data_IF_029586296741
#
_entry.id   IF_029586296741
#
_cell.length_a   1.000
_cell.length_b   1.000
_cell.length_c   1.000
_cell.angle_alpha   90.00
_cell.angle_beta   90.00
_cell.angle_gamma   90.00
#
_symmetry.space_group_name_H-M   'P 1'
#
loop_
_entity.id
_entity.type
_entity.pdbx_description
1 polymer ?
#
# COMPACT_ATOMS: atom_id res chain seq x y z
N UNK A 1 -8.61 26.62 10.42
CA UNK A 1 -8.39 27.34 8.98
C UNK A 1 -9.12 26.11 8.27
N UNK A 2 -9.80 26.73 6.93
CA UNK A 2 -9.67 25.10 6.02
C UNK A 2 -8.51 25.32 5.09
N UNK A 3 -7.98 24.26 5.24
CA UNK A 3 -7.01 23.56 4.09
C UNK A 3 -7.37 24.09 2.83
N UNK A 4 -6.18 25.02 2.49
CA UNK A 4 -5.87 25.79 1.21
C UNK A 4 -4.74 25.09 0.42
N UNK A 5 -4.78 24.32 -0.52
CA UNK A 5 -3.63 23.66 -1.78
C UNK A 5 -2.91 24.91 -2.31
N UNK A 6 -1.55 25.23 -2.11
CA UNK A 6 -0.74 26.26 -3.14
C UNK A 6 -0.88 25.47 -4.34
N UNK A 7 -2.02 26.25 -5.17
CA UNK A 7 -1.39 26.19 -6.76
C UNK A 7 -0.21 26.52 -7.44
N UNK A 8 0.48 25.59 -7.39
CA UNK A 8 1.63 25.72 -8.54
C UNK A 8 1.22 26.25 -9.96
N UNK A 9 1.29 27.43 -10.56
CA UNK A 9 1.38 27.44 -11.40
C UNK A 9 2.09 27.10 -12.96
N UNK A 10 1.88 26.28 -13.80
CA UNK A 10 3.39 25.75 -14.67
C UNK A 10 4.03 27.04 -15.15
N UNK A 11 5.03 27.24 -14.62
CA UNK A 11 5.81 27.68 -15.16
C UNK A 11 6.43 27.11 -16.66
N UNK A 12 6.73 28.51 -17.66
CA UNK A 12 6.33 28.22 -18.80
C UNK A 12 7.88 27.70 -19.14
N UNK A 13 7.36 26.74 -20.52
CA UNK A 13 8.39 25.97 -21.10
C UNK A 13 9.98 26.06 -20.73
N UNK A 14 10.43 25.81 -19.76
CA UNK A 14 11.83 25.56 -19.47
C UNK A 14 11.58 24.19 -20.14
N UNK A 15 13.03 24.66 -21.54
CA UNK A 15 13.77 24.13 -22.26
C UNK A 15 13.84 22.64 -21.49
N UNK A 16 13.97 21.28 -22.33
CA UNK A 16 13.64 19.87 -22.17
C UNK A 16 14.60 19.65 -21.57
N UNK A 17 15.67 20.54 -20.42
CA UNK A 17 16.59 19.86 -19.97
C UNK A 17 15.65 18.63 -19.04
N UNK A 18 16.85 17.67 -18.64
CA UNK A 18 16.41 16.62 -18.27
C UNK A 18 16.00 16.39 -16.33
N UNK A 19 14.45 16.74 -16.05
CA UNK A 19 14.04 17.01 -15.36
C UNK A 19 14.68 15.74 -14.02
N UNK A 20 15.67 15.66 -13.16
CA UNK A 20 15.99 14.84 -12.38
C UNK A 20 14.98 15.22 -10.72
N UNK A 21 14.27 13.56 -10.88
CA UNK A 21 13.39 13.46 -9.79
C UNK A 21 14.07 13.01 -8.24
N UNK A 22 15.50 12.48 -8.61
CA UNK A 22 16.60 11.72 -7.76
C UNK A 22 16.48 12.57 -6.42
N UNK A 23 16.51 13.99 -6.60
CA UNK A 23 16.50 15.14 -5.09
C UNK A 23 15.08 14.69 -4.57
N UNK A 24 14.28 14.92 -5.73
CA UNK A 24 13.03 14.69 -4.56
C UNK A 24 12.58 13.47 -3.94
N UNK A 25 12.61 12.20 -5.02
CA UNK A 25 12.84 11.19 -4.52
C UNK A 25 13.52 10.26 -3.31
N UNK A 26 14.79 11.60 -2.95
CA UNK A 26 15.84 10.86 -2.01
C UNK A 26 15.01 11.37 -0.97
N UNK A 27 14.20 12.50 -0.66
CA UNK A 27 13.28 12.76 0.48
C UNK A 27 12.14 12.42 0.68
N UNK A 28 11.68 12.06 0.00
CA UNK A 28 10.13 11.25 -0.20
C UNK A 28 9.93 9.41 0.19
N UNK A 29 11.32 9.24 -0.28
CA UNK A 29 11.41 7.54 -0.09
C UNK A 29 11.55 7.03 1.46
N UNK A 30 12.03 7.84 2.25
CA UNK A 30 11.80 7.41 3.72
C UNK A 30 10.61 7.96 4.52
N UNK A 31 9.90 7.93 3.67
CA UNK A 31 7.84 8.50 4.16
C UNK A 31 7.65 7.36 3.81
N UNK A 32 8.06 6.52 2.95
CA UNK A 32 6.88 5.57 2.13
C UNK A 32 7.41 4.12 2.59
N UNK A 33 6.20 3.53 3.11
CA UNK A 33 6.31 2.18 3.67
C UNK A 33 5.16 1.32 2.62
N UNK A 34 6.01 0.46 2.79
CA UNK A 34 4.97 -1.09 1.83
C UNK A 34 4.33 -1.98 3.34
N UNK A 35 3.12 -1.68 2.62
CA UNK A 35 2.22 -2.45 3.72
C UNK A 35 1.57 -4.13 3.08
N UNK A 36 1.98 -5.36 3.79
CA UNK A 36 1.19 -6.63 3.82
C UNK A 36 -0.23 -6.53 4.40
N UNK A 37 -1.27 -6.72 3.74
CA UNK A 37 -2.43 -6.96 4.19
C UNK A 37 -2.91 -7.92 4.48
N UNK A 38 -3.14 -8.93 5.46
CA UNK A 38 -3.59 -10.63 5.62
C UNK A 38 -4.48 -10.10 5.75
N UNK A 39 -5.38 -11.69 5.19
CA UNK A 39 -6.54 -12.27 5.17
C UNK A 39 -6.75 -13.48 5.73
N UNK A 40 -7.86 -13.95 6.58
CA UNK A 40 -8.21 -15.59 6.31
C UNK A 40 -9.33 -15.35 5.16
N UNK A 41 -8.76 -17.11 4.41
CA UNK A 41 -10.14 -17.09 3.32
C UNK A 41 -10.43 -18.53 3.93
N UNK A 42 -11.56 -18.82 4.10
CA UNK A 42 -12.35 -20.08 3.91
C UNK A 42 -12.57 -20.21 3.03
N UNK A 43 -11.63 -21.21 2.10
CA UNK A 43 -11.62 -22.04 0.83
C UNK A 43 -12.47 -23.24 0.96
N UNK A 44 -14.25 -23.45 0.83
CA UNK A 44 -14.95 -24.37 0.55
C UNK A 44 -14.77 -25.17 -0.68
N UNK A 45 -14.26 -25.76 -1.23
CA UNK A 45 -13.55 -26.50 -3.12
C UNK A 45 -15.10 -27.24 -2.93
N UNK A 46 -16.28 -26.71 -3.81
CA UNK A 46 -17.68 -27.24 -4.38
C UNK A 46 -17.22 -28.63 -4.21
N UNK A 47 -15.93 -29.41 -5.33
CA UNK A 47 -15.06 -30.61 -5.62
C UNK A 47 -14.67 -31.12 -4.65
N UNK A 48 -14.65 -31.00 -3.48
CA UNK A 48 -14.16 -31.63 -1.86
C UNK A 48 -14.65 -33.38 -1.79
N UNK A 49 -15.76 -33.12 -2.55
CA UNK A 49 -16.47 -34.89 -2.37
C UNK A 49 -16.32 -35.57 -3.41
N UNK A 50 -15.76 -34.83 -4.78
CA UNK A 50 -15.57 -35.67 -5.62
C UNK A 50 -13.97 -36.40 -5.74
N UNK A 51 -13.10 -35.87 -4.28
CA UNK A 51 -11.98 -36.68 -4.42
C UNK A 51 -11.73 -37.27 -3.11
N UNK A 52 -12.65 -37.64 -2.17
CA UNK A 52 -12.33 -37.86 -1.28
C UNK A 52 -11.82 -37.78 0.48
N UNK A 53 -11.32 -36.49 0.28
CA UNK A 53 -10.99 -35.52 1.51
C UNK A 53 -11.74 -34.48 1.69
N UNK A 54 -12.39 -34.93 2.98
CA UNK A 54 -12.73 -33.91 4.07
C UNK A 54 -11.60 -32.60 4.14
N UNK A 55 -11.59 -31.36 3.78
CA UNK A 55 -10.63 -30.21 4.44
C UNK A 55 -10.71 -29.30 3.84
N UNK A 56 -11.66 -28.50 3.69
CA UNK A 56 -11.91 -27.03 4.06
C UNK A 56 -10.80 -26.55 4.53
N UNK A 57 -9.87 -26.08 3.69
CA UNK A 57 -8.58 -25.35 4.72
C UNK A 57 -9.05 -23.82 4.92
N UNK A 58 -8.40 -23.19 5.72
CA UNK A 58 -8.67 -22.08 6.01
C UNK A 58 -7.10 -21.61 5.29
N UNK A 59 -7.25 -21.08 4.03
CA UNK A 59 -6.15 -20.12 3.12
C UNK A 59 -6.01 -18.85 3.20
N UNK A 60 -4.69 -18.53 3.89
CA UNK A 60 -4.21 -17.10 3.85
C UNK A 60 -4.10 -16.63 2.55
N UNK A 61 -4.57 -15.48 2.44
CA UNK A 61 -4.74 -14.73 1.46
C UNK A 61 -3.68 -13.25 1.76
N UNK A 62 -2.71 -12.91 1.25
CA UNK A 62 -2.03 -11.74 1.20
C UNK A 62 -1.69 -10.84 -0.22
N UNK A 63 -2.58 -9.09 0.11
CA UNK A 63 -2.22 -8.83 -0.47
C UNK A 63 -1.37 -7.74 -0.13
N UNK A 64 -0.83 -6.73 -0.94
CA UNK A 64 0.00 -5.70 -1.16
C UNK A 64 -0.33 -4.62 -1.28
N UNK A 65 0.44 -3.43 -0.74
CA UNK A 65 -0.01 -2.04 -1.10
C UNK A 65 1.28 -0.87 -0.77
N UNK A 66 1.07 0.05 -0.90
CA UNK A 66 2.08 1.27 -0.49
C UNK A 66 1.34 1.83 0.62
N UNK A 67 1.74 2.72 1.79
CA UNK A 67 1.12 4.11 2.65
C UNK A 67 2.81 4.80 2.42
N UNK A 68 2.37 6.22 3.19
CA UNK A 68 2.56 7.53 2.98
C UNK A 68 3.03 7.68 4.78
N UNK A 69 4.13 7.70 5.40
CA UNK A 69 3.78 8.52 6.80
C UNK A 69 3.87 9.67 6.50
N UNK A 70 2.39 10.21 7.49
CA UNK A 70 1.86 11.50 7.13
C UNK A 70 1.98 12.47 8.52
N UNK A 71 2.21 11.94 9.55
CA UNK A 71 2.92 12.72 10.92
C UNK A 71 4.06 11.54 11.85
N UNK A 72 4.79 12.42 12.42
CA UNK A 72 5.98 11.93 13.18
C UNK A 72 5.81 11.02 13.86
N UNK A 73 4.25 10.76 14.71
CA UNK A 73 3.60 9.73 15.28
C UNK A 73 3.30 8.70 14.98
N UNK A 74 3.33 8.47 13.70
CA UNK A 74 3.40 7.52 13.32
C UNK A 74 2.00 7.27 12.44
N UNK A 75 1.12 8.42 12.03
CA UNK A 75 -0.18 8.09 11.33
C UNK A 75 0.65 7.55 9.89
N UNK A 76 -0.60 6.36 9.16
CA UNK A 76 0.15 6.50 7.99
C UNK A 76 -0.93 6.81 6.96
N UNK A 77 -0.67 6.98 6.07
CA UNK A 77 -1.67 7.29 4.67
C UNK A 77 -1.87 5.93 3.79
N UNK A 78 -3.13 5.55 3.39
CA UNK A 78 -2.80 4.33 2.80
C UNK A 78 -4.36 4.44 1.98
N UNK A 79 -4.72 3.61 0.46
CA UNK A 79 -5.77 3.39 -0.09
C UNK A 79 -6.78 2.50 1.21
N UNK A 80 -7.96 2.60 0.73
CA UNK A 80 -9.35 2.17 1.38
C UNK A 80 -8.78 0.18 1.08
N UNK A 81 -8.99 0.10 -0.12
CA UNK A 81 -8.99 -1.18 -0.59
C UNK A 81 -7.49 -2.21 0.29
N UNK A 82 -6.26 -1.68 0.65
CA UNK A 82 -5.47 -2.30 0.66
C UNK A 82 -5.76 -2.51 2.19
N UNK A 83 -6.10 -2.15 3.47
CA UNK A 83 -6.78 -2.38 4.77
C UNK A 83 -8.28 -2.79 4.94
N UNK A 84 -9.35 -2.94 4.00
CA UNK A 84 -10.75 -3.00 4.07
C UNK A 84 -10.92 -4.32 4.84
N UNK A 85 -10.08 -5.24 4.31
CA UNK A 85 -10.59 -6.91 4.63
C UNK A 85 -9.54 -7.33 5.76
N UNK A 86 -8.41 -6.91 5.63
CA UNK A 86 -7.20 -7.19 6.50
C UNK A 86 -7.60 -7.46 8.07
N UNK A 87 -7.00 -8.83 8.03
CA UNK A 87 -7.56 -9.60 10.13
C UNK A 87 -5.97 -8.88 10.25
N UNK A 88 -4.63 -9.02 9.45
CA UNK A 88 -3.56 -8.44 10.15
C UNK A 88 -2.92 -7.41 9.10
N UNK A 89 -2.31 -6.45 9.42
CA UNK A 89 -1.25 -5.49 8.58
C UNK A 89 -0.04 -5.39 8.96
N UNK A 90 0.75 -6.01 8.12
CA UNK A 90 2.19 -5.62 8.67
C UNK A 90 2.74 -4.54 7.67
N UNK A 91 3.60 -3.46 8.44
CA UNK A 91 4.42 -2.27 8.13
C UNK A 91 5.68 -2.22 8.14
N UNK A 92 6.17 -2.54 6.57
CA UNK A 92 7.75 -2.89 6.43
C UNK A 92 8.34 -1.43 6.03
N UNK A 93 9.24 -0.49 7.06
CA UNK A 93 9.90 0.44 6.83
C UNK A 93 10.79 0.24 6.33
N UNK A 94 11.73 1.24 5.52
CA UNK A 94 12.93 0.78 4.58
C UNK A 94 13.30 -0.36 4.18
N UNK A 95 12.50 -1.27 3.37
CA UNK A 95 12.16 -1.60 2.45
C UNK A 95 13.47 -1.53 1.20
N UNK A 96 14.59 -2.18 1.74
CA UNK A 96 15.82 -1.71 0.28
C UNK A 96 15.51 -2.65 -0.71
#
# INVERSE_FOLDING_TARGET
EPYRPTIVESAGTSSLENVDFSFAATRAIPSVVFINSISQTTNTFSFDWFFGGGGGGSQQRVSSGSGVIFTADGYIVTNNHVVEEAERIEVNYNKK
#
